data_IF_094296048709
#
_entry.id   IF_094296048709
#
_cell.length_a   1.000
_cell.length_b   1.000
_cell.length_c   1.000
_cell.angle_alpha   90.00
_cell.angle_beta   90.00
_cell.angle_gamma   90.00
#
_symmetry.space_group_name_H-M   'P 1'
#
loop_
_entity.id
_entity.type
_entity.pdbx_description
1 polymer ?
#
# COMPACT_ATOMS: atom_id res chain seq x y z
N UNK A 1 -18.46 8.37 -10.25
CA UNK A 1 -18.59 8.04 -9.60
C UNK A 1 -19.16 7.03 -9.40
N UNK A 2 -18.31 6.37 -8.57
CA UNK A 2 -18.51 4.79 -8.18
C UNK A 2 -20.09 4.45 -7.55
N UNK A 3 -20.77 3.33 -8.17
CA UNK A 3 -22.51 3.03 -7.55
C UNK A 3 -22.13 2.15 -6.66
N UNK A 4 -23.45 2.30 -6.21
CA UNK A 4 -23.58 1.50 -4.97
C UNK A 4 -23.15 -0.34 -4.62
N UNK A 5 -22.99 -0.53 -5.89
CA UNK A 5 -22.41 -2.38 -5.86
C UNK A 5 -21.33 -2.21 -7.44
N UNK A 6 -20.53 -2.80 -6.73
CA UNK A 6 -19.57 -3.47 -7.87
C UNK A 6 -19.67 -3.62 -9.18
N UNK A 7 -19.15 -3.40 -10.69
CA UNK A 7 -19.56 -3.62 -11.42
C UNK A 7 -18.80 -4.59 -12.45
N UNK A 8 -19.33 -5.10 -13.60
CA UNK A 8 -18.22 -5.54 -14.38
C UNK A 8 -16.83 -5.17 -15.02
N UNK A 9 -17.47 -3.67 -15.13
CA UNK A 9 -15.75 -2.46 -15.03
C UNK A 9 -14.88 -2.54 -14.22
N UNK A 10 -15.76 -2.82 -13.14
CA UNK A 10 -14.64 -2.82 -11.72
C UNK A 10 -13.82 -4.05 -11.87
N UNK A 11 -14.48 -5.39 -12.12
CA UNK A 11 -13.69 -6.98 -12.42
C UNK A 11 -12.98 -6.78 -13.38
N UNK A 12 -13.30 -5.50 -14.44
CA UNK A 12 -12.14 -5.79 -15.57
C UNK A 12 -10.59 -5.14 -15.45
N UNK A 13 -11.05 -3.90 -14.64
CA UNK A 13 -10.37 -2.91 -14.20
C UNK A 13 -9.61 -3.78 -12.89
N UNK A 14 -9.61 -4.62 -12.24
CA UNK A 14 -8.95 -5.50 -11.48
C UNK A 14 -8.46 -6.40 -11.91
N UNK A 15 -9.05 -7.33 -12.93
CA UNK A 15 -8.15 -8.12 -13.76
C UNK A 15 -6.63 -7.67 -14.20
N UNK A 16 -7.20 -6.06 -14.69
CA UNK A 16 -5.69 -5.95 -15.14
C UNK A 16 -4.70 -5.14 -13.94
N UNK A 17 -4.95 -4.75 -13.18
CA UNK A 17 -4.31 -4.42 -11.81
C UNK A 17 -3.85 -5.80 -11.49
N UNK A 18 -4.45 -6.96 -11.54
CA UNK A 18 -3.73 -8.38 -11.20
C UNK A 18 -2.81 -8.61 -12.36
N UNK A 19 -2.70 -8.78 -13.73
CA UNK A 19 -1.98 -8.66 -14.60
C UNK A 19 -0.68 -8.34 -14.62
N UNK A 20 -0.60 -6.58 -13.94
CA UNK A 20 0.46 -5.82 -13.62
C UNK A 20 0.98 -6.26 -12.90
N UNK A 21 0.67 -6.42 -11.71
CA UNK A 21 1.55 -7.15 -10.61
C UNK A 21 1.60 -8.71 -10.59
N UNK A 22 1.08 -9.27 -11.14
CA UNK A 22 2.46 -10.69 -12.24
C UNK A 22 3.37 -10.37 -13.03
N UNK A 23 3.92 -9.71 -13.83
CA UNK A 23 5.08 -8.76 -13.55
C UNK A 23 6.61 -9.36 -12.97
N UNK A 24 7.35 -9.65 -13.89
CA UNK A 24 8.43 -10.34 -12.86
C UNK A 24 8.90 -9.36 -11.80
N UNK A 25 9.30 -8.08 -12.99
CA UNK A 25 9.83 -6.95 -11.88
C UNK A 25 9.21 -6.70 -10.99
N UNK A 26 7.97 -6.42 -11.04
CA UNK A 26 6.84 -6.14 -10.20
C UNK A 26 6.61 -6.91 -8.99
N UNK A 27 6.37 -7.97 -9.02
CA UNK A 27 6.22 -9.26 -8.71
C UNK A 27 7.56 -9.53 -7.53
N UNK A 28 8.77 -9.52 -8.37
CA UNK A 28 9.66 -9.36 -7.33
C UNK A 28 10.33 -8.51 -6.40
N UNK A 29 9.67 -7.05 -6.88
CA UNK A 29 10.26 -5.47 -5.68
C UNK A 29 9.05 -5.86 -4.53
N UNK A 30 7.76 -6.69 -4.83
CA UNK A 30 6.45 -7.04 -4.12
C UNK A 30 7.21 -8.19 -3.19
N UNK A 31 7.72 -9.23 -3.44
CA UNK A 31 7.69 -10.03 -2.95
C UNK A 31 8.99 -9.24 -1.56
N UNK A 32 10.05 -8.41 -2.13
CA UNK A 32 11.66 -8.01 -1.31
C UNK A 32 10.82 -7.26 -0.18
N UNK A 33 9.73 -6.09 -0.71
CA UNK A 33 9.55 -5.19 0.31
C UNK A 33 8.71 -5.67 1.45
N UNK A 34 7.19 -6.54 0.93
CA UNK A 34 6.35 -7.51 2.32
C UNK A 34 7.43 -8.35 2.79
N UNK A 35 8.59 -8.77 2.15
CA UNK A 35 9.40 -10.12 3.06
C UNK A 35 10.80 -9.35 3.77
N UNK A 36 11.33 -8.71 3.26
CA UNK A 36 12.96 -8.09 3.86
C UNK A 36 12.73 -6.60 4.55
N UNK A 37 11.59 -5.58 3.91
CA UNK A 37 11.56 -4.49 4.66
C UNK A 37 10.89 -4.46 5.62
N UNK A 38 10.87 -4.13 7.07
CA UNK A 38 10.61 -4.41 8.58
C UNK A 38 10.51 -3.22 9.11
N UNK A 39 10.82 -2.26 8.86
CA UNK A 39 11.27 -0.65 9.68
C UNK A 39 10.93 -0.87 11.34
N UNK A 40 11.94 -0.06 12.03
CA UNK A 40 11.70 -0.43 13.54
C UNK A 40 12.00 1.17 13.70
N UNK A 41 11.60 2.70 12.82
CA UNK A 41 12.43 3.44 13.14
C UNK A 41 11.89 4.20 11.70
N UNK A 42 11.62 5.39 11.72
CA UNK A 42 11.42 6.60 11.04
C UNK A 42 13.43 6.45 10.22
N UNK A 43 13.99 6.57 10.75
CA UNK A 43 15.45 6.42 9.67
C UNK A 43 15.57 5.17 9.07
N UNK A 44 14.87 3.99 9.45
CA UNK A 44 15.19 3.17 8.45
C UNK A 44 14.20 3.47 7.45
N UNK A 45 12.98 4.04 7.51
CA UNK A 45 12.41 4.24 6.01
C UNK A 45 12.81 5.60 5.28
N UNK A 46 13.43 6.10 6.24
CA UNK A 46 13.94 7.31 5.29
C UNK A 46 15.42 6.80 4.74
N UNK A 47 16.06 5.69 5.10
CA UNK A 47 17.53 4.95 4.80
C UNK A 47 16.98 3.76 3.30
N UNK A 48 15.73 3.28 3.40
CA UNK A 48 15.19 2.74 2.09
C UNK A 48 14.83 3.73 0.94
N UNK A 49 14.65 5.05 1.25
CA UNK A 49 14.35 6.34 0.61
C UNK A 49 15.30 6.60 -0.55
N UNK A 50 16.71 6.08 0.03
CA UNK A 50 18.04 6.44 0.05
C UNK A 50 18.37 5.95 -1.92
N UNK A 51 18.68 6.14 -2.70
CA UNK A 51 19.03 5.93 -4.25
C UNK A 51 20.15 4.54 -4.03
N UNK A 52 20.96 4.98 -3.16
CA UNK A 52 22.04 4.03 -3.41
C UNK A 52 21.61 2.87 -2.41
N UNK A 53 20.37 2.58 -1.70
CA UNK A 53 19.74 1.62 -0.65
C UNK A 53 19.38 0.35 -1.56
N UNK A 54 20.06 -1.14 -0.94
CA UNK A 54 19.34 -1.71 -2.19
C UNK A 54 17.85 -2.08 -2.58
N UNK A 55 17.12 -1.91 -1.28
CA UNK A 55 15.93 -1.60 -1.65
C UNK A 55 14.82 -0.62 -2.23
N UNK A 56 15.73 0.59 -2.82
CA UNK A 56 15.26 1.62 -3.27
C UNK A 56 14.52 1.11 -4.35
N UNK A 57 14.59 0.46 -5.46
CA UNK A 57 13.79 0.64 -6.52
C UNK A 57 12.85 -0.23 -5.99
N UNK A 58 13.16 -1.21 -5.54
CA UNK A 58 11.28 -1.90 -5.21
C UNK A 58 10.88 -1.33 -4.65
N UNK A 59 11.26 -0.43 -3.51
CA UNK A 59 10.48 0.24 -2.48
C UNK A 59 9.65 1.18 -3.74
N UNK A 60 10.25 1.85 -4.52
CA UNK A 60 9.36 3.25 -5.26
C UNK A 60 8.81 2.49 -6.23
N UNK A 61 9.02 0.92 -6.74
CA UNK A 61 7.66 0.03 -7.97
C UNK A 61 7.16 0.05 -6.59
N UNK A 62 6.99 -0.35 -5.62
CA UNK A 62 5.82 -1.13 -4.55
C UNK A 62 5.04 0.34 -4.36
N UNK A 63 5.36 1.39 -3.34
CA UNK A 63 4.87 1.92 -3.18
C UNK A 63 4.22 3.12 -4.46
N UNK A 64 4.58 3.43 -5.04
CA UNK A 64 3.98 4.09 -6.16
C UNK A 64 3.08 3.46 -6.70
N UNK A 65 2.91 2.13 -7.04
CA UNK A 65 1.92 1.47 -7.66
C UNK A 65 0.76 0.60 -6.79
N UNK A 66 0.85 0.88 -5.56
CA UNK A 66 -0.39 0.82 -4.42
C UNK A 66 -0.87 2.25 -4.47
N UNK A 67 -0.01 3.50 -4.39
CA UNK A 67 -0.90 4.19 -4.85
C UNK A 67 -1.70 5.32 -5.68
N UNK A 68 -1.34 4.67 -6.84
CA UNK A 68 -1.91 4.54 -8.24
C UNK A 68 -3.56 3.26 -7.99
N UNK A 69 -3.25 2.43 -7.53
CA UNK A 69 -4.21 1.57 -7.23
C UNK A 69 -5.30 1.59 -6.30
N UNK A 70 -4.75 2.50 -5.39
CA UNK A 70 -5.34 2.94 -4.60
C UNK A 70 -6.21 4.25 -4.43
N UNK A 71 -5.33 5.19 -5.82
CA UNK A 71 -5.47 6.19 -6.35
C UNK A 71 -7.34 6.12 -7.02
N UNK A 72 -7.45 5.15 -7.81
CA UNK A 72 -8.75 4.93 -8.66
C UNK A 72 -9.96 4.72 -7.45
N UNK A 73 -9.62 3.72 -6.59
CA UNK A 73 -11.24 3.77 -5.86
C UNK A 73 -10.96 5.53 -4.74
N UNK A 74 -9.96 6.81 -4.56
CA UNK A 74 -9.73 7.48 -4.12
C UNK A 74 -11.03 8.52 -5.34
N UNK A 75 -10.72 8.25 -6.03
CA UNK A 75 -11.19 9.53 -6.96
C UNK A 75 -12.63 8.39 -7.50
N UNK A 76 -13.29 7.85 -6.93
CA UNK A 76 -14.38 7.00 -6.98
C UNK A 76 -14.60 6.31 -8.98
N UNK A 77 -13.51 6.31 -9.36
CA UNK A 77 -13.45 5.33 -10.61
C UNK A 77 -14.01 3.93 -10.14
N UNK A 78 -13.68 3.38 -9.48
CA UNK A 78 -14.25 1.69 -9.05
C UNK A 78 -14.77 1.99 -7.06
N UNK A 79 -15.48 0.91 -7.40
CA UNK A 79 -16.33 0.15 -5.97
C UNK A 79 -15.26 0.32 -4.95
N UNK A 80 -14.88 1.36 -3.89
CA UNK A 80 -13.69 0.91 -2.99
C UNK A 80 -13.89 0.01 -2.35
N UNK A 81 -14.87 -0.42 -1.46
CA UNK A 81 -14.89 -1.22 -0.62
C UNK A 81 -14.28 -3.11 -1.39
N UNK A 82 -14.81 -2.61 -2.53
CA UNK A 82 -14.30 -4.02 -3.51
C UNK A 82 -13.40 -4.15 -4.08
N UNK A 83 -12.73 -2.66 -4.03
CA UNK A 83 -11.01 -3.09 -4.21
C UNK A 83 -10.37 -3.10 -3.46
N UNK A 84 -10.51 -2.60 -2.06
CA UNK A 84 -10.41 -3.16 -0.83
C UNK A 84 -9.69 -4.29 -0.78
N UNK A 85 -11.00 -5.21 -0.55
CA UNK A 85 -11.05 -6.83 -0.40
C UNK A 85 -10.02 -7.60 -1.27
N UNK A 86 -9.77 -6.97 -2.38
CA UNK A 86 -8.98 -7.89 -3.48
C UNK A 86 -7.58 -6.93 -3.66
N UNK A 87 -6.91 -6.08 -3.23
CA UNK A 87 -6.09 -5.58 -2.62
C UNK A 87 -4.94 -5.33 -1.56
N UNK A 88 -5.29 -6.42 -0.76
CA UNK A 88 -5.16 -5.84 0.47
C UNK A 88 -3.48 -5.86 0.70
N UNK A 89 -2.59 -6.21 -0.19
CA UNK A 89 -1.38 -6.16 -0.19
C UNK A 89 -0.75 -4.83 -0.06
N UNK A 90 -1.28 -3.63 -0.61
CA UNK A 90 -1.14 -2.39 -0.27
C UNK A 90 -1.16 -1.63 1.05
N UNK A 91 -2.47 -2.23 1.89
CA UNK A 91 -2.45 -2.00 2.98
C UNK A 91 -1.48 -3.07 4.07
N UNK A 92 -0.77 -3.71 3.93
CA UNK A 92 0.13 -4.51 4.17
C UNK A 92 0.89 -3.49 4.34
N UNK A 93 1.64 -3.08 2.97
CA UNK A 93 2.60 -2.34 3.16
C UNK A 93 2.72 -1.25 3.50
N UNK A 94 1.41 -0.74 3.69
CA UNK A 94 1.41 0.49 4.27
C UNK A 94 1.22 0.45 6.00
N UNK A 95 0.75 -0.33 6.35
CA UNK A 95 0.76 -1.09 8.13
C UNK A 95 2.53 -0.53 8.31
N UNK A 96 2.99 -0.57 7.79
CA UNK A 96 4.35 -1.15 8.06
C UNK A 96 5.01 0.95 8.31
N UNK A 97 4.55 1.31 7.42
CA UNK A 97 5.07 2.90 7.24
C UNK A 97 4.27 3.87 8.02
N UNK A 98 3.09 3.41 8.37
CA UNK A 98 1.79 4.17 9.01
C UNK A 98 2.28 5.27 10.85
N UNK A 99 3.27 4.22 11.32
CA UNK A 99 3.59 5.12 12.65
C UNK A 99 4.40 6.24 12.13
N UNK A 100 5.02 6.28 11.02
CA UNK A 100 6.00 7.07 10.42
C UNK A 100 5.26 8.30 9.53
N UNK A 101 4.54 8.40 9.26
CA UNK A 101 3.74 9.16 8.13
C UNK A 101 3.98 10.65 8.07
N UNK A 102 3.76 11.23 9.64
CA UNK A 102 4.20 12.30 9.93
C UNK A 102 5.43 12.87 9.49
N UNK A 103 6.68 12.42 9.80
CA UNK A 103 7.79 12.29 10.00
C UNK A 103 7.91 12.11 8.37
N UNK A 104 7.54 11.36 7.29
CA UNK A 104 7.84 11.16 6.10
C UNK A 104 7.01 12.33 5.35
N UNK A 105 5.92 12.94 5.74
CA UNK A 105 5.50 14.03 5.18
C UNK A 105 6.34 15.74 5.32
N UNK A 106 6.61 15.69 6.28
CA UNK A 106 7.96 16.82 6.96
C UNK A 106 8.54 16.93 5.93
N UNK A 107 9.98 15.61 6.05
CA UNK A 107 10.83 15.54 5.15
C UNK A 107 10.56 16.04 3.35
N UNK A 108 9.65 16.14 3.09
CA UNK A 108 9.39 16.81 2.11
C UNK A 108 8.35 15.96 1.07
N UNK A 109 7.32 15.21 1.02
CA UNK A 109 6.83 14.62 0.70
C UNK A 109 4.71 14.20 0.72
N UNK A 110 4.22 15.79 1.07
CA UNK A 110 3.61 16.45 1.96
C UNK A 110 2.00 15.23 1.58
N UNK A 111 2.24 14.65 0.55
CA UNK A 111 0.75 13.90 0.03
C UNK A 111 1.55 12.59 -0.13
N UNK A 112 2.38 11.89 0.86
CA UNK A 112 3.02 10.77 0.69
C UNK A 112 1.50 9.92 1.26
N UNK A 113 1.79 8.60 0.44
CA UNK A 113 0.62 7.58 1.49
C UNK A 113 -1.19 8.04 1.01
N UNK A 114 -1.30 8.81 0.56
CA UNK A 114 -2.36 9.50 0.67
C UNK A 114 -3.84 8.98 0.28
N UNK A 115 -3.74 8.16 -0.84
CA UNK A 115 -4.27 7.22 -1.07
C UNK A 115 -4.29 6.16 -0.92
N UNK A 116 -3.63 5.30 -0.06
CA UNK A 116 -3.38 3.82 0.65
C UNK A 116 -3.99 4.71 2.29
N UNK A 117 -3.56 5.52 3.04
CA UNK A 117 -4.39 6.21 3.96
C UNK A 117 -5.92 6.57 3.54
N UNK A 118 -6.12 6.71 3.18
CA UNK A 118 -7.76 6.96 2.93
C UNK A 118 -8.33 5.74 2.74
N UNK A 119 -7.93 4.57 1.87
CA UNK A 119 -8.19 3.51 1.98
C UNK A 119 -8.63 2.45 2.92
N UNK A 120 -7.56 2.79 3.90
CA UNK A 120 -7.42 2.36 5.20
C UNK A 120 -8.39 2.67 6.06
N UNK A 121 -8.29 4.05 6.06
CA UNK A 121 -9.18 5.16 7.32
C UNK A 121 -10.58 5.52 6.85
N UNK A 122 -11.15 5.38 5.73
CA UNK A 122 -12.21 5.84 5.18
C UNK A 122 -13.19 5.28 4.95
N UNK A 123 -12.74 4.00 4.36
CA UNK A 123 -13.76 2.88 3.74
C UNK A 123 -14.01 1.50 4.35
N UNK A 124 -15.07 0.66 4.26
CA UNK A 124 -15.43 0.17 5.95
C UNK A 124 -14.59 -1.14 5.78
N UNK A 125 -14.04 -1.82 4.63
CA UNK A 125 -13.14 -2.77 4.29
C UNK A 125 -11.98 -2.80 4.55
N UNK A 126 -11.87 -1.20 4.43
CA UNK A 126 -9.83 -0.66 4.89
C UNK A 126 -9.78 -1.02 5.96
N UNK A 127 -10.75 -0.02 7.14
CA UNK A 127 -10.70 0.07 8.79
C UNK A 127 -10.63 -1.82 8.69
N UNK A 128 -11.64 -2.99 8.43
CA UNK A 128 -11.33 -3.75 9.18
C UNK A 128 -10.06 -4.82 8.99
N UNK A 129 -9.71 -4.33 7.57
CA UNK A 129 -8.54 -5.01 6.93
C UNK A 129 -6.87 -4.51 7.28
N UNK A 130 -7.05 -3.19 7.24
CA UNK A 130 -5.99 -2.77 8.17
C UNK A 130 -5.69 -2.58 9.67
N UNK A 131 -6.61 -2.57 10.80
CA UNK A 131 -6.52 -3.35 11.92
C UNK A 131 -5.75 -4.64 11.91
N UNK A 132 -6.16 -5.31 11.29
CA UNK A 132 -5.76 -6.53 11.42
C UNK A 132 -4.34 -6.38 11.14
N UNK A 133 -4.07 -5.83 9.80
CA UNK A 133 -2.44 -6.35 9.62
C UNK A 133 -1.85 -5.02 10.43
N UNK A 134 -2.28 -3.91 11.15
CA UNK A 134 -1.32 -3.34 11.89
C UNK A 134 -1.17 -4.37 12.96
N UNK A 135 -1.74 -5.09 13.53
CA UNK A 135 -1.44 -6.54 14.57
C UNK A 135 -0.85 -7.17 14.25
N UNK A 136 -0.86 -7.86 12.88
CA UNK A 136 0.60 -8.47 12.11
C UNK A 136 1.28 -8.28 12.65
N UNK A 137 1.93 -6.62 11.97
CA UNK A 137 3.11 -6.12 11.64
C UNK A 137 3.42 -5.71 13.01
N UNK A 138 2.79 -5.26 13.98
CA UNK A 138 3.08 -5.15 15.32
C UNK A 138 3.81 -6.14 15.93
N UNK A 139 2.87 -7.23 16.35
CA UNK A 139 3.58 -8.75 16.65
C UNK A 139 4.97 -8.97 16.25
N UNK A 140 4.94 -9.05 14.85
CA UNK A 140 6.25 -9.61 13.75
C UNK A 140 7.36 -9.04 14.22
N UNK A 141 7.32 -6.84 14.27
CA UNK A 141 8.46 -6.42 14.75
C UNK A 141 8.94 -6.44 16.25
N UNK A 142 7.84 -6.95 17.28
CA UNK A 142 8.60 -7.04 18.74
C UNK A 142 8.72 -8.76 19.22
N UNK A 143 8.54 -9.08 17.84
CA UNK A 143 9.56 -10.87 17.85
C UNK A 143 10.56 -10.91 17.60
N UNK A 144 11.29 -9.78 16.76
CA UNK A 144 12.51 -9.73 16.33
C UNK A 144 13.39 -8.64 17.33
#
# INVERSE_FOLDING_TARGET
>A
MSSAKPTYQDADLLLRVYELRRESVTRAARNKINGEFWPKSYDDVKAVSDFEHPLNEAWRQVTSYWEMVYGMAYHDIVHADYWVENNGEGLFMFAKVEPYLSEIRAAGSPTAFQHLEWAAKHTEKGKQYFLMLQGYVKQRLESE
#
